data_IF_047506523687
#
_entry.id   IF_047506523687
#
_cell.length_a   1.000
_cell.length_b   1.000
_cell.length_c   1.000
_cell.angle_alpha   90.00
_cell.angle_beta   90.00
_cell.angle_gamma   90.00
#
_symmetry.space_group_name_H-M   'P 1'
#
loop_
_entity.id
_entity.type
_entity.pdbx_description
1 polymer ?
#
# COMPACT_ATOMS: atom_id res chain seq x y z
N UNK A 1 12.83 23.83 -14.28
CA UNK A 1 12.78 24.94 -12.56
C UNK A 1 11.52 23.71 -12.04
N UNK A 2 12.13 23.82 -10.63
CA UNK A 2 11.02 22.78 -9.58
C UNK A 2 10.62 23.70 -8.54
N UNK A 3 9.51 23.40 -8.53
CA UNK A 3 9.40 24.10 -7.04
C UNK A 3 8.28 23.36 -5.95
N UNK A 4 8.83 24.09 -4.54
CA UNK A 4 8.73 22.90 -3.35
C UNK A 4 7.30 23.88 -3.13
N UNK A 5 6.32 22.52 -2.82
CA UNK A 5 5.20 22.86 -1.91
C UNK A 5 4.96 22.40 -0.28
N UNK A 6 5.42 23.01 0.44
CA UNK A 6 5.36 22.68 1.51
C UNK A 6 4.11 22.74 2.11
N UNK A 7 4.02 21.69 2.22
CA UNK A 7 2.29 21.42 3.36
C UNK A 7 1.99 22.03 4.47
N UNK A 8 3.22 22.28 5.17
CA UNK A 8 2.95 22.62 6.62
C UNK A 8 3.12 24.56 6.74
N UNK A 9 3.36 25.52 5.32
CA UNK A 9 3.23 26.25 5.28
C UNK A 9 2.29 27.13 4.50
N UNK A 10 1.75 26.52 3.58
CA UNK A 10 0.90 26.39 2.36
C UNK A 10 -0.12 26.09 3.34
N UNK A 11 -1.30 26.94 2.76
CA UNK A 11 -2.61 27.60 3.50
C UNK A 11 -3.67 26.08 2.76
N UNK A 12 -3.32 26.30 1.74
CA UNK A 12 -4.40 24.75 0.78
C UNK A 12 -4.29 23.99 1.82
N UNK A 13 -2.96 23.06 1.53
CA UNK A 13 -2.93 22.05 2.10
C UNK A 13 -3.03 21.68 3.75
N UNK A 14 -2.74 22.74 4.21
CA UNK A 14 -3.08 23.05 5.81
C UNK A 14 -4.59 22.48 5.80
N UNK A 15 -5.47 23.30 5.07
CA UNK A 15 -7.19 22.86 5.17
C UNK A 15 -7.14 21.93 4.59
N UNK A 16 -6.53 20.92 3.97
CA UNK A 16 -7.03 19.74 3.20
C UNK A 16 -5.87 19.14 2.97
N UNK A 17 -5.81 17.58 4.18
CA UNK A 17 -5.24 16.57 4.28
C UNK A 17 -4.61 15.94 2.82
N UNK A 18 -5.62 15.42 2.11
CA UNK A 18 -6.34 15.02 0.71
C UNK A 18 -5.59 15.47 -0.12
N UNK A 19 -5.37 16.88 -0.20
CA UNK A 19 -4.46 17.65 -1.57
C UNK A 19 -3.38 17.09 -1.17
N UNK A 20 -2.65 16.62 -2.42
CA UNK A 20 -1.53 15.98 -3.18
C UNK A 20 -1.22 17.13 -4.43
N UNK A 21 -0.09 17.25 -4.63
CA UNK A 21 1.09 17.45 -5.64
C UNK A 21 2.00 16.69 -5.86
N UNK A 22 2.22 15.86 -7.45
CA UNK A 22 3.01 15.23 -7.71
C UNK A 22 3.49 15.39 -9.36
N UNK A 23 4.60 15.08 -9.41
CA UNK A 23 5.28 15.28 -11.24
C UNK A 23 5.57 14.12 -11.53
N UNK A 24 5.22 13.30 -12.66
CA UNK A 24 5.29 12.31 -13.29
C UNK A 24 6.68 12.33 -14.48
N UNK A 25 7.17 11.47 -14.77
CA UNK A 25 8.24 10.80 -15.53
C UNK A 25 7.15 9.46 -15.51
N UNK A 26 7.20 8.66 -16.95
CA UNK A 26 7.33 7.84 -17.44
C UNK A 26 8.36 7.50 -18.81
N UNK A 27 8.62 6.16 -18.42
CA UNK A 27 9.04 5.50 -20.06
C UNK A 27 9.99 4.46 -20.17
N UNK A 28 10.88 4.02 -20.79
CA UNK A 28 11.71 2.81 -20.42
C UNK A 28 12.95 3.37 -20.17
N UNK A 29 13.51 2.48 -19.16
CA UNK A 29 14.93 2.41 -19.07
C UNK A 29 15.79 1.18 -19.20
N UNK A 30 17.05 1.02 -19.45
CA UNK A 30 17.40 -0.55 -19.65
C UNK A 30 17.70 -1.24 -18.80
N UNK A 31 18.01 -0.90 -17.47
CA UNK A 31 18.02 -1.18 -15.92
C UNK A 31 18.03 -0.50 -14.77
N UNK A 32 17.67 -1.61 -14.21
CA UNK A 32 17.20 -1.19 -12.90
C UNK A 32 18.32 -0.39 -12.18
N UNK A 33 19.88 -0.56 -12.52
CA UNK A 33 20.73 -0.19 -11.61
C UNK A 33 21.13 1.13 -12.84
N UNK A 34 21.03 1.17 -14.10
CA UNK A 34 21.04 2.87 -14.14
C UNK A 34 20.38 3.56 -14.10
N UNK A 35 19.22 3.42 -14.09
CA UNK A 35 17.83 4.13 -12.89
C UNK A 35 18.57 4.36 -11.57
N UNK A 36 19.11 3.50 -10.64
CA UNK A 36 19.22 3.75 -9.12
C UNK A 36 20.24 5.37 -9.53
N UNK A 37 21.33 4.97 -10.15
CA UNK A 37 22.47 5.76 -10.55
C UNK A 37 22.16 7.80 -11.66
N UNK A 38 20.96 7.18 -11.96
CA UNK A 38 20.45 8.23 -12.30
C UNK A 38 19.42 9.26 -11.05
N UNK A 39 18.93 8.43 -10.54
CA UNK A 39 18.15 8.77 -9.39
C UNK A 39 18.90 9.25 -8.51
N UNK A 40 19.86 8.66 -7.94
CA UNK A 40 20.58 8.72 -6.85
C UNK A 40 21.55 9.72 -6.63
N UNK A 41 21.68 10.39 -5.37
CA UNK A 41 22.86 11.07 -5.32
C UNK A 41 23.68 10.66 -3.84
N UNK A 42 24.76 10.96 -3.98
CA UNK A 42 25.71 10.80 -2.79
C UNK A 42 25.48 11.94 -2.01
N UNK A 43 24.70 13.63 -2.43
CA UNK A 43 25.05 14.38 -2.19
C UNK A 43 23.24 15.16 -2.82
N UNK A 44 22.53 15.98 -2.87
CA UNK A 44 21.41 16.42 -3.70
C UNK A 44 22.01 17.41 -4.88
N UNK A 45 23.03 17.73 -4.83
CA UNK A 45 23.28 18.54 -5.85
C UNK A 45 24.51 17.71 -7.03
N UNK A 46 24.51 16.50 -6.62
CA UNK A 46 25.09 15.67 -8.06
C UNK A 46 24.86 14.89 -8.28
N UNK A 47 23.27 15.01 -8.20
CA UNK A 47 22.92 13.85 -9.14
C UNK A 47 22.62 14.22 -10.10
N UNK A 48 22.17 12.76 -11.75
CA UNK A 48 22.69 13.90 -12.58
C UNK A 48 20.38 13.98 -13.22
N UNK A 49 20.05 13.39 -12.33
CA UNK A 49 18.68 13.50 -12.47
C UNK A 49 17.91 15.11 -11.83
N UNK A 50 18.25 15.66 -10.84
CA UNK A 50 18.73 16.70 -10.37
C UNK A 50 19.18 17.97 -11.18
N UNK A 51 20.12 17.59 -11.79
CA UNK A 51 20.83 18.64 -12.91
C UNK A 51 20.12 18.79 -13.92
N UNK A 52 19.30 17.71 -14.55
CA UNK A 52 18.21 17.53 -15.32
C UNK A 52 16.88 18.47 -15.31
N UNK A 53 16.65 18.59 -13.91
CA UNK A 53 15.19 19.59 -13.30
C UNK A 53 15.81 20.73 -13.44
N UNK A 54 17.32 21.25 -13.33
CA UNK A 54 17.84 22.56 -13.33
C UNK A 54 17.50 23.25 -11.70
N UNK A 55 17.97 22.52 -11.20
CA UNK A 55 17.74 21.95 -9.98
C UNK A 55 19.49 22.36 -8.94
N UNK A 56 19.65 22.80 -7.99
CA UNK A 56 20.70 23.10 -7.00
C UNK A 56 20.44 22.42 -5.87
N UNK A 57 18.97 22.29 -5.16
CA UNK A 57 18.83 21.27 -4.30
C UNK A 57 18.22 19.94 -4.50
N UNK A 58 17.83 19.25 -4.06
CA UNK A 58 16.72 17.77 -4.19
C UNK A 58 16.39 17.20 -3.20
N UNK A 59 15.50 16.47 -2.56
CA UNK A 59 15.25 15.28 -1.41
C UNK A 59 15.18 14.10 -1.99
N UNK A 60 15.83 13.17 -1.85
CA UNK A 60 15.42 11.68 -2.39
C UNK A 60 13.97 11.22 -1.11
N UNK A 61 13.91 12.08 -0.14
CA UNK A 61 12.88 11.41 0.31
C UNK A 61 11.13 11.33 -0.03
N UNK A 62 10.76 12.68 -1.18
CA UNK A 62 10.37 13.08 -2.25
C UNK A 62 9.89 11.81 -3.38
N UNK A 63 10.95 11.00 -4.04
CA UNK A 63 10.90 10.01 -4.77
C UNK A 63 10.32 8.89 -4.95
N UNK A 64 9.02 8.60 -5.52
CA UNK A 64 8.40 7.22 -5.69
C UNK A 64 8.76 7.02 -7.33
N UNK A 65 9.67 5.46 -7.41
CA UNK A 65 10.14 4.89 -8.54
C UNK A 65 9.49 3.86 -8.22
N UNK A 66 8.96 3.64 -9.72
CA UNK A 66 8.80 1.81 -9.90
C UNK A 66 9.48 2.09 -10.94
N UNK A 67 9.85 0.36 -11.07
CA UNK A 67 10.52 -0.27 -12.09
C UNK A 67 10.27 -1.86 -12.01
N UNK A 68 10.16 -2.11 -13.57
CA UNK A 68 10.30 -3.36 -13.79
C UNK A 68 10.97 -4.14 -14.60
N UNK A 69 11.15 -5.21 -15.20
CA UNK A 69 11.87 -6.29 -16.21
C UNK A 69 11.64 -6.05 -17.44
N UNK A 70 10.37 -5.84 -17.31
CA UNK A 70 10.07 -5.89 -18.85
C UNK A 70 9.11 -4.49 -19.01
N UNK A 71 8.80 -3.81 -20.46
CA UNK A 71 7.85 -2.75 -20.33
C UNK A 71 6.58 -3.40 -20.84
N UNK A 72 5.94 -2.83 -20.18
CA UNK A 72 4.09 -2.93 -20.14
C UNK A 72 3.83 -1.87 -21.27
N UNK A 73 2.10 -2.28 -21.55
CA UNK A 73 1.58 -1.35 -22.47
C UNK A 73 1.26 0.14 -21.53
N UNK A 74 1.32 0.84 -21.75
CA UNK A 74 1.19 2.28 -21.50
C UNK A 74 0.22 2.77 -20.73
N UNK A 75 -1.34 1.68 -21.30
CA UNK A 75 -2.67 1.79 -20.40
C UNK A 75 -2.26 1.24 -19.04
N UNK A 76 -1.77 0.06 -18.93
CA UNK A 76 -1.41 -0.92 -17.60
C UNK A 76 -0.30 -0.31 -16.98
N UNK A 77 0.48 0.31 -17.51
CA UNK A 77 1.26 1.27 -16.31
C UNK A 77 0.61 2.27 -16.08
N UNK A 78 -0.17 3.26 -16.26
CA UNK A 78 -0.53 4.31 -15.74
C UNK A 78 -2.02 3.94 -15.01
N UNK A 79 -2.52 3.00 -15.11
CA UNK A 79 -3.54 2.03 -14.58
C UNK A 79 -2.94 1.84 -13.30
N UNK A 80 -1.78 0.79 -13.27
CA UNK A 80 -1.64 0.51 -11.68
C UNK A 80 -0.82 1.76 -10.64
N UNK A 81 -0.18 2.69 -11.50
CA UNK A 81 0.20 3.94 -11.30
C UNK A 81 -0.75 4.76 -10.59
N UNK A 82 -1.77 5.23 -11.41
CA UNK A 82 -2.78 5.78 -10.50
C UNK A 82 -3.57 5.37 -9.24
N UNK A 83 -3.64 3.70 -9.13
CA UNK A 83 -4.09 2.69 -8.32
C UNK A 83 -2.87 3.13 -6.76
N UNK A 84 -1.81 3.83 -7.28
CA UNK A 84 -0.62 3.26 -6.20
C UNK A 84 -0.75 5.05 -5.54
N UNK A 85 -0.95 6.31 -6.55
CA UNK A 85 -1.14 7.21 -5.87
C UNK A 85 -2.21 7.54 -5.72
N UNK A 86 -3.47 7.42 -5.34
CA UNK A 86 -4.51 6.83 -5.32
C UNK A 86 -5.76 8.36 -5.78
N UNK A 87 -5.31 8.53 -7.32
CA UNK A 87 -5.05 10.26 -7.93
C UNK A 87 -6.75 9.29 -8.41
N UNK A 88 -7.35 10.40 -8.93
CA UNK A 88 -8.94 10.60 -9.87
C UNK A 88 -9.05 9.91 -11.17
N UNK A 89 -10.04 9.62 -11.57
CA UNK A 89 -9.32 8.90 -12.74
C UNK A 89 -9.25 9.73 -14.08
N UNK A 90 -9.82 10.93 -13.80
CA UNK A 90 -9.91 12.07 -15.00
C UNK A 90 -8.18 12.44 -14.80
N UNK A 91 -7.29 12.36 -13.63
CA UNK A 91 -6.15 12.28 -13.83
C UNK A 91 -5.23 11.32 -14.72
N UNK A 92 -5.66 10.20 -14.25
CA UNK A 92 -4.86 8.91 -15.01
C UNK A 92 -5.15 9.16 -16.78
N UNK A 93 -6.08 9.38 -17.20
CA UNK A 93 -6.38 9.82 -18.40
C UNK A 93 -5.87 11.38 -19.07
N UNK A 94 -5.57 12.13 -18.41
CA UNK A 94 -4.59 13.52 -18.97
C UNK A 94 -3.12 12.43 -18.20
N UNK A 95 -3.00 11.78 -17.70
CA UNK A 95 -1.14 10.92 -18.23
C UNK A 95 -1.53 10.55 -19.33
N UNK A 96 -2.27 9.33 -19.81
CA UNK A 96 -2.28 8.31 -20.86
C UNK A 96 -2.27 9.65 -22.16
N UNK A 97 -2.74 10.47 -22.00
CA UNK A 97 -3.52 10.97 -23.07
C UNK A 97 -1.85 12.12 -23.37
N UNK A 98 -0.65 12.29 -22.43
CA UNK A 98 -0.06 13.15 -23.15
C UNK A 98 0.92 11.98 -22.72
N UNK A 99 1.24 10.80 -22.21
CA UNK A 99 2.09 9.79 -22.80
C UNK A 99 2.16 10.03 -24.39
N UNK A 100 0.52 9.28 -24.76
CA UNK A 100 0.42 9.15 -26.27
C UNK A 100 0.88 10.54 -27.33
N UNK A 101 0.58 11.63 -26.73
CA UNK A 101 1.26 12.92 -27.30
C UNK A 101 2.64 12.38 -27.11
N UNK A 102 3.37 12.53 -26.60
CA UNK A 102 5.03 12.33 -26.39
C UNK A 102 5.24 10.67 -27.46
N UNK A 103 4.49 9.96 -27.43
CA UNK A 103 5.06 8.56 -28.55
C UNK A 103 5.64 7.63 -27.28
N UNK A 104 4.90 7.29 -26.04
CA UNK A 104 5.11 6.67 -25.22
C UNK A 104 4.18 5.24 -25.25
N UNK A 105 4.10 4.69 -26.22
CA UNK A 105 3.51 3.53 -26.52
C UNK A 105 3.77 2.75 -24.93
N UNK A 106 4.60 1.97 -24.16
CA UNK A 106 4.95 1.14 -23.13
C UNK A 106 5.90 1.70 -22.75
N UNK A 107 6.13 1.12 -21.16
CA UNK A 107 6.70 2.00 -20.19
C UNK A 107 7.10 0.70 -19.52
N UNK A 108 8.58 0.47 -18.65
CA UNK A 108 8.91 -0.18 -17.75
C UNK A 108 9.20 0.81 -16.10
N UNK A 109 9.31 2.11 -16.52
CA UNK A 109 9.94 2.67 -15.31
C UNK A 109 8.72 4.03 -15.21
N UNK A 110 8.40 4.40 -13.89
CA UNK A 110 7.59 5.62 -13.57
C UNK A 110 8.50 5.95 -12.77
N UNK A 111 8.68 7.68 -12.20
CA UNK A 111 9.38 8.09 -11.38
C UNK A 111 8.49 9.37 -10.87
N UNK A 112 8.27 9.12 -9.65
CA UNK A 112 6.98 10.50 -9.40
C UNK A 112 8.02 11.59 -8.15
N UNK A 113 7.56 12.51 -8.37
CA UNK A 113 8.24 13.73 -7.17
C UNK A 113 7.02 14.35 -6.55
N UNK A 114 6.98 13.87 -5.01
CA UNK A 114 5.81 14.29 -4.22
C UNK A 114 5.89 15.80 -4.14
N UNK A 115 4.98 16.54 -4.04
CA UNK A 115 4.89 17.78 -3.53
C UNK A 115 6.04 18.99 -4.07
N UNK A 116 6.57 18.38 -5.41
CA UNK A 116 7.37 19.25 -6.31
C UNK A 116 5.93 19.26 -7.34
N UNK A 117 6.88 20.72 -7.73
CA UNK A 117 5.99 21.11 -9.43
C UNK A 117 7.33 21.29 -10.52
N UNK A 118 6.96 20.81 -11.47
CA UNK A 118 8.29 21.03 -11.97
C UNK A 118 7.51 21.86 -14.01
N UNK A 119 8.38 23.20 -13.59
CA UNK A 119 7.84 23.71 -15.03
C UNK A 119 9.09 23.84 -15.85
N UNK A 120 10.08 23.31 -15.98
CA UNK A 120 10.91 22.83 -16.91
C UNK A 120 10.26 22.34 -18.69
N UNK A 121 11.26 22.24 -19.09
CA UNK A 121 11.11 21.59 -20.73
C UNK A 121 10.15 19.88 -20.81
N UNK A 122 9.26 20.56 -21.30
CA UNK A 122 8.06 18.82 -21.17
C UNK A 122 9.22 17.69 -22.06
N UNK A 123 9.57 18.30 -23.34
CA UNK A 123 10.39 17.33 -24.01
C UNK A 123 11.44 17.00 -24.12
N UNK A 124 12.10 17.48 -22.81
CA UNK A 124 13.48 16.72 -22.39
C UNK A 124 13.29 15.07 -22.14
N UNK A 125 14.53 14.75 -22.32
CA UNK A 125 14.93 13.31 -21.81
C UNK A 125 15.76 13.25 -20.48
N UNK A 126 14.83 11.99 -19.99
CA UNK A 126 15.16 11.77 -18.15
C UNK A 126 15.88 10.45 -18.67
N UNK A 127 17.35 10.09 -19.19
CA UNK A 127 17.16 9.05 -19.24
C UNK A 127 16.36 8.13 -19.67
N UNK A 128 15.56 8.22 -20.91
CA UNK A 128 14.47 7.42 -21.34
C UNK A 128 13.20 7.58 -20.74
N UNK A 129 13.00 8.24 -19.48
CA UNK A 129 11.90 9.43 -19.09
C UNK A 129 11.03 10.37 -19.94
N UNK A 130 9.96 10.45 -19.70
CA UNK A 130 9.39 11.88 -20.67
C UNK A 130 8.22 12.14 -19.41
N UNK A 131 8.51 13.50 -19.43
CA UNK A 131 7.59 14.24 -18.41
C UNK A 131 6.19 14.23 -18.61
N UNK A 132 5.24 13.43 -17.71
CA UNK A 132 3.89 13.11 -17.71
C UNK A 132 3.18 14.12 -17.45
N UNK A 133 3.80 14.93 -17.04
CA UNK A 133 3.26 16.35 -15.98
C UNK A 133 3.10 16.39 -14.77
N UNK A 134 2.67 17.70 -14.04
CA UNK A 134 2.86 17.64 -12.78
C UNK A 134 1.17 17.89 -12.63
N UNK A 135 0.59 17.92 -11.13
CA UNK A 135 -0.94 17.69 -11.32
C UNK A 135 -0.66 18.00 -9.21
N UNK A 136 -2.23 18.79 -9.19
CA UNK A 136 -2.37 19.25 -7.86
C UNK A 136 -4.00 18.46 -7.93
N UNK A 137 -4.10 17.52 -6.89
CA UNK A 137 -5.19 16.90 -7.25
C UNK A 137 -6.00 16.53 -5.86
N UNK A 138 -6.91 16.39 -4.92
CA UNK A 138 -7.60 15.76 -3.98
C UNK A 138 -7.79 14.21 -4.18
N UNK A 139 -6.82 13.50 -3.69
CA UNK A 139 -7.13 11.96 -3.21
C UNK A 139 -8.67 11.63 -2.90
N UNK A 140 -9.53 10.96 -3.91
CA UNK A 140 -10.70 11.03 -3.26
C UNK A 140 -11.29 10.15 -2.00
N UNK A 141 -12.31 11.26 -2.03
CA UNK A 141 -13.25 10.55 -0.40
C UNK A 141 -13.33 8.94 -0.34
N UNK A 142 -12.48 8.75 0.76
CA UNK A 142 -12.52 6.73 0.62
C UNK A 142 -13.63 6.43 0.68
N UNK A 143 -14.28 5.51 -0.35
CA UNK A 143 -15.54 5.16 -0.15
C UNK A 143 -15.45 4.31 0.98
N UNK A 144 -16.41 4.59 2.22
CA UNK A 144 -16.38 3.99 3.25
C UNK A 144 -17.23 2.66 2.72
N UNK A 145 -16.75 1.74 2.74
CA UNK A 145 -16.77 0.52 2.54
C UNK A 145 -16.92 -0.32 3.70
N UNK A 146 -18.48 -0.24 4.23
CA UNK A 146 -18.41 -0.96 5.74
C UNK A 146 -18.22 -2.52 4.85
N UNK A 147 -16.87 -2.87 5.60
CA UNK A 147 -16.59 -4.52 5.09
C UNK A 147 -16.82 -5.16 6.57
N UNK A 148 -16.79 -6.32 6.55
CA UNK A 148 -16.77 -7.48 7.89
C UNK A 148 -14.88 -7.83 7.87
N UNK A 149 -14.48 -7.86 9.00
CA UNK A 149 -13.39 -8.91 9.12
C UNK A 149 -13.58 -10.23 9.60
N UNK A 150 -13.57 -11.13 8.92
CA UNK A 150 -13.71 -12.75 9.59
C UNK A 150 -11.90 -12.74 10.40
N UNK A 151 -12.38 -12.61 11.71
CA UNK A 151 -10.96 -12.44 12.47
C UNK A 151 -10.68 -14.03 12.93
N UNK A 152 -9.17 -14.53 12.52
CA UNK A 152 -9.16 -16.04 12.79
C UNK A 152 -7.59 -15.56 14.11
N UNK A 153 -7.85 -16.19 15.70
CA UNK A 153 -6.68 -16.11 16.70
C UNK A 153 -6.62 -17.05 17.18
N UNK A 154 -4.98 -17.13 17.18
CA UNK A 154 -5.03 -18.53 18.49
C UNK A 154 -3.06 -18.44 18.63
N UNK A 155 -2.77 -19.70 18.69
CA UNK A 155 -1.20 -20.13 18.36
C UNK A 155 -1.31 -20.87 17.29
N UNK A 156 -0.57 -20.30 16.78
CA UNK A 156 -0.37 -20.57 14.85
C UNK A 156 0.62 -21.80 14.80
N UNK A 157 0.06 -22.73 14.08
CA UNK A 157 1.09 -23.97 13.72
C UNK A 157 2.37 -23.29 12.84
N UNK A 158 2.28 -22.07 11.88
CA UNK A 158 3.60 -21.44 10.79
C UNK A 158 4.87 -21.24 11.92
N UNK A 159 5.79 -21.82 11.77
CA UNK A 159 7.23 -21.84 12.24
C UNK A 159 7.75 -20.69 12.20
N UNK A 160 7.22 -19.90 11.04
CA UNK A 160 7.51 -18.30 11.20
C UNK A 160 6.59 -17.10 10.09
N UNK A 161 6.80 -15.98 10.39
CA UNK A 161 5.77 -14.83 9.43
C UNK A 161 5.74 -15.37 8.06
N UNK A 162 6.64 -15.34 7.54
CA UNK A 162 6.53 -16.44 5.96
C UNK A 162 5.52 -17.49 5.95
N UNK A 163 6.07 -18.56 6.64
CA UNK A 163 4.64 -19.30 6.50
C UNK A 163 3.37 -19.26 6.79
N UNK A 164 3.25 -18.28 7.48
CA UNK A 164 1.79 -17.52 8.24
C UNK A 164 1.32 -16.75 6.78
N UNK A 165 2.17 -16.30 6.31
CA UNK A 165 1.43 -15.35 4.95
C UNK A 165 1.19 -15.92 3.94
N UNK A 166 2.53 -17.43 3.81
CA UNK A 166 2.43 -18.22 2.21
C UNK A 166 0.49 -18.63 2.38
N UNK A 167 0.60 -18.92 4.38
CA UNK A 167 -0.90 -19.82 4.60
C UNK A 167 -1.95 -18.59 3.96
N UNK A 168 -2.26 -17.49 4.68
CA UNK A 168 -3.33 -16.88 4.23
C UNK A 168 -3.53 -16.15 3.18
N UNK A 169 -2.37 -16.27 2.35
CA UNK A 169 -2.51 -15.42 1.21
C UNK A 169 -2.52 -16.59 -0.51
N UNK A 170 -1.81 -17.23 -0.05
CA UNK A 170 -1.74 -18.28 -1.22
C UNK A 170 -2.94 -19.19 -0.62
N UNK A 171 -3.58 -20.10 -1.71
CA UNK A 171 -4.91 -20.23 -2.09
C UNK A 171 -5.72 -21.68 -0.70
N UNK A 172 -4.67 -22.13 0.25
CA UNK A 172 -4.59 -23.11 0.83
C UNK A 172 -6.17 -22.38 2.15
N UNK A 173 -5.89 -21.16 2.68
CA UNK A 173 -6.56 -20.48 3.94
C UNK A 173 -8.25 -20.30 2.65
N UNK A 174 -8.12 -19.54 1.33
CA UNK A 174 -9.02 -19.18 0.59
C UNK A 174 -9.82 -20.77 0.42
N UNK A 175 -9.12 -21.84 0.26
CA UNK A 175 -10.05 -23.43 0.05
C UNK A 175 -10.71 -23.76 1.42
N UNK A 176 -10.09 -23.83 2.19
CA UNK A 176 -10.21 -24.22 3.90
C UNK A 176 -11.22 -23.39 4.69
N UNK A 177 -11.42 -21.96 4.18
CA UNK A 177 -12.59 -21.09 4.54
C UNK A 177 -13.71 -20.69 3.61
N UNK A 178 -13.61 -21.21 2.44
CA UNK A 178 -14.39 -20.55 1.51
C UNK A 178 -15.15 -19.01 1.58
N UNK A 179 -13.92 -18.04 1.93
CA UNK A 179 -14.11 -16.62 1.90
C UNK A 179 -13.98 -16.43 0.48
N UNK A 180 -14.97 -15.56 -0.19
CA UNK A 180 -14.36 -14.55 -1.10
C UNK A 180 -13.52 -13.34 -0.71
N UNK A 181 -12.62 -13.04 -0.18
CA UNK A 181 -11.95 -11.92 0.32
C UNK A 181 -11.13 -10.70 -0.62
N UNK A 182 -11.68 -9.75 -0.19
CA UNK A 182 -10.76 -8.16 -0.87
C UNK A 182 -9.08 -8.13 -0.56
N UNK A 183 -9.20 -8.08 1.12
CA UNK A 183 -8.03 -8.23 1.54
C UNK A 183 -7.57 -9.40 2.82
N UNK A 184 -6.70 -9.22 2.83
CA UNK A 184 -6.21 -10.45 3.79
C UNK A 184 -4.77 -9.65 4.66
N UNK A 185 -4.43 -9.45 6.20
CA UNK A 185 -3.95 -9.12 7.02
C UNK A 185 -3.64 -10.12 7.76
N UNK A 186 -2.35 -10.42 8.12
CA UNK A 186 -2.02 -11.04 9.07
C UNK A 186 -0.92 -10.64 10.11
N UNK A 187 -0.44 -11.45 10.87
CA UNK A 187 -0.01 -10.81 11.84
C UNK A 187 0.48 -12.10 13.45
N UNK A 188 2.46 -12.53 13.29
CA UNK A 188 2.69 -13.03 14.60
C UNK A 188 3.94 -12.74 14.63
N UNK A 189 3.81 -13.13 16.07
CA UNK A 189 4.61 -12.72 17.45
C UNK A 189 5.70 -13.10 17.40
N UNK A 190 6.69 -12.90 17.51
CA UNK A 190 8.37 -14.11 17.47
C UNK A 190 7.54 -15.37 17.52
N UNK A 191 7.05 -15.53 15.97
CA UNK A 191 7.22 -17.42 16.20
C UNK A 191 7.72 -17.89 15.93
N UNK A 192 9.06 -17.43 15.41
CA UNK A 192 10.46 -18.19 15.60
C UNK A 192 11.04 -19.17 17.06
N UNK A 193 10.36 -17.56 18.26
CA UNK A 193 10.92 -18.06 19.50
C UNK A 193 9.55 -18.73 20.10
N UNK A 194 8.42 -19.27 19.48
CA UNK A 194 7.28 -19.98 19.92
C UNK A 194 6.78 -19.43 21.30
N UNK A 195 6.77 -17.48 21.08
CA UNK A 195 6.33 -16.78 22.01
C UNK A 195 4.72 -16.65 22.15
N UNK A 196 3.88 -16.58 23.18
CA UNK A 196 2.73 -16.82 23.48
C UNK A 196 2.63 -15.48 24.24
N UNK A 197 1.68 -14.65 24.03
CA UNK A 197 1.23 -13.47 24.73
C UNK A 197 -0.23 -13.62 25.40
N UNK A 198 -0.75 -12.99 26.43
CA UNK A 198 -2.13 -12.86 26.81
C UNK A 198 -3.29 -12.38 25.81
N UNK A 199 -4.10 -12.61 25.56
CA UNK A 199 -4.97 -12.41 24.50
C UNK A 199 -4.98 -10.41 24.23
N UNK A 200 -5.40 -9.70 25.75
CA UNK A 200 -5.07 -8.69 25.82
C UNK A 200 -4.18 -7.76 25.28
N UNK A 201 -2.80 -8.43 26.19
CA UNK A 201 -1.72 -7.88 25.56
C UNK A 201 -0.94 -7.76 24.21
N UNK A 202 -1.80 -9.16 23.48
CA UNK A 202 -1.41 -9.30 21.86
C UNK A 202 -2.06 -8.39 21.08
N UNK A 203 -3.51 -8.24 21.40
CA UNK A 203 -4.22 -6.71 20.92
C UNK A 203 -3.73 -5.41 21.00
N UNK A 204 -3.11 -5.33 21.92
CA UNK A 204 -2.53 -4.22 22.59
C UNK A 204 -1.23 -3.80 22.04
N UNK A 205 -0.59 -4.74 21.07
CA UNK A 205 0.85 -4.46 20.05
C UNK A 205 0.59 -3.62 19.35
N UNK A 206 1.20 -2.10 19.09
CA UNK A 206 1.23 -1.23 18.45
C UNK A 206 0.50 -1.66 16.74
N UNK A 207 1.44 -2.81 16.39
CA UNK A 207 1.20 -2.86 14.93
C UNK A 207 -0.23 -4.17 14.87
N UNK A 208 -0.83 -4.96 15.76
CA UNK A 208 -1.90 -5.14 15.63
C UNK A 208 -3.03 -4.05 15.97
N UNK A 209 -3.15 -3.06 17.02
CA UNK A 209 -3.81 -2.44 16.60
C UNK A 209 -3.85 -1.57 15.32
N UNK A 210 -3.12 -1.19 15.01
CA UNK A 210 -3.08 -0.35 13.66
C UNK A 210 -3.61 -1.33 12.06
N UNK A 211 -3.69 -2.82 12.36
CA UNK A 211 -3.80 -3.37 11.30
C UNK A 211 -5.42 -4.09 11.81
N UNK A 212 -6.19 -4.16 12.87
CA UNK A 212 -7.44 -4.11 13.26
C UNK A 212 -8.22 -3.08 13.28
N UNK A 213 -8.53 -2.65 12.00
CA UNK A 213 -9.30 -1.49 12.16
C UNK A 213 -10.80 -1.74 12.12
N UNK A 214 -11.24 -2.27 13.44
CA UNK A 214 -12.65 -2.86 13.74
C UNK A 214 -13.49 -1.24 14.13
N UNK A 215 -14.36 -1.81 13.31
CA UNK A 215 -15.94 -0.64 13.92
C UNK A 215 -15.97 -1.05 15.14
N UNK A 216 -16.13 -1.97 15.57
CA UNK A 216 -16.53 -2.41 16.90
C UNK A 216 -15.17 -2.60 17.75
N UNK A 217 -14.99 -2.06 18.80
CA UNK A 217 -14.00 -1.79 19.73
C UNK A 217 -12.95 -3.07 19.75
N UNK A 218 -11.85 -3.47 19.89
CA UNK A 218 -10.90 -4.15 20.10
C UNK A 218 -11.03 -5.05 20.84
N UNK A 219 -11.95 -4.70 22.17
CA UNK A 219 -12.30 -5.51 23.17
C UNK A 219 -13.46 -6.82 23.12
N UNK A 220 -14.08 -6.25 21.71
CA UNK A 220 -15.12 -7.88 20.96
C UNK A 220 -14.22 -8.36 20.76
N UNK A 221 -13.29 -8.74 19.98
CA UNK A 221 -12.60 -8.99 19.65
C UNK A 221 -11.63 -9.92 21.03
N UNK A 222 -11.13 -9.58 21.90
CA UNK A 222 -10.35 -9.75 23.11
C UNK A 222 -11.54 -10.68 23.69
N UNK A 223 -12.99 -10.27 24.03
CA UNK A 223 -13.91 -11.19 24.60
C UNK A 223 -14.42 -12.53 23.50
N UNK A 224 -14.39 -12.18 22.16
CA UNK A 224 -14.18 -13.30 21.14
C UNK A 224 -13.39 -14.59 21.62
N UNK A 225 -11.91 -13.90 21.73
CA UNK A 225 -11.18 -15.01 22.42
C UNK A 225 -11.38 -15.63 23.51
N UNK A 226 -12.09 -15.41 24.20
CA UNK A 226 -12.38 -15.99 25.94
C UNK A 226 -13.44 -16.49 25.86
N UNK A 227 -14.24 -16.38 25.18
CA UNK A 227 -15.42 -17.37 24.48
C UNK A 227 -15.06 -18.41 23.83
N UNK A 228 -13.99 -18.07 23.06
CA UNK A 228 -13.73 -19.16 22.02
C UNK A 228 -12.35 -20.29 23.42
N UNK A 229 -12.17 -19.74 24.43
CA UNK A 229 -11.06 -20.53 25.19
C UNK A 229 -9.78 -20.31 24.95
N UNK A 230 -9.84 -18.95 24.40
CA UNK A 230 -8.32 -18.69 23.87
C UNK A 230 -7.89 -17.53 25.15
N UNK A 231 -6.37 -17.78 26.07
CA UNK A 231 -6.13 -16.92 26.73
C UNK A 231 -4.54 -16.62 26.48
N UNK A 232 -4.08 -17.09 25.51
CA UNK A 232 -3.28 -16.70 24.88
C UNK A 232 -2.84 -16.87 23.66
N UNK A 233 -2.31 -16.58 22.56
CA UNK A 233 -2.19 -16.31 20.80
C UNK A 233 -0.99 -16.10 21.19
N UNK A 234 -0.01 -16.20 19.64
CA UNK A 234 0.78 -15.47 19.27
C UNK A 234 0.42 -15.04 17.85
N UNK A 235 -0.74 -15.24 16.84
CA UNK A 235 -0.81 -15.01 15.62
C UNK A 235 -2.35 -14.90 15.15
N UNK A 236 -2.86 -13.79 14.56
CA UNK A 236 -4.08 -13.63 14.04
C UNK A 236 -3.90 -13.51 12.82
N UNK A 237 -5.39 -13.87 12.13
CA UNK A 237 -5.52 -13.21 10.65
C UNK A 237 -6.75 -12.48 10.72
N UNK A 238 -6.61 -11.68 9.73
CA UNK A 238 -8.11 -10.65 9.51
C UNK A 238 -8.33 -10.89 8.13
N UNK A 239 -9.56 -11.38 7.62
CA UNK A 239 -9.77 -11.30 6.47
C UNK A 239 -11.11 -10.51 5.83
N UNK A 240 -11.17 -9.13 5.25
CA UNK A 240 -11.94 -8.50 5.03
C UNK A 240 -12.62 -9.00 4.07
N UNK A 241 -14.11 -9.26 4.25
CA UNK A 241 -15.21 -9.73 3.29
C UNK A 241 -16.32 -9.01 3.07
N UNK A 242 -17.09 -8.94 2.04
CA UNK A 242 -18.17 -7.96 1.93
C UNK A 242 -20.00 -8.39 2.60
N UNK A 243 -19.59 -9.50 3.08
CA UNK A 243 -20.54 -10.38 3.91
C UNK A 243 -20.21 -10.48 5.27
N UNK A 244 -21.25 -10.30 6.25
CA UNK A 244 -21.46 -10.77 7.25
C UNK A 244 -21.60 -12.04 8.15
N UNK A 245 -22.22 -12.62 6.92
CA UNK A 245 -22.73 -14.35 7.31
C UNK A 245 -21.45 -14.89 7.85
N UNK A 246 -21.50 -15.42 9.56
CA UNK A 246 -20.42 -15.93 10.11
C UNK A 246 -19.95 -17.46 9.12
N UNK A 247 -19.20 -17.83 9.42
CA UNK A 247 -18.61 -19.26 8.62
C UNK A 247 -19.07 -20.44 9.35
N UNK A 248 -19.69 -21.16 9.09
CA UNK A 248 -20.02 -22.59 9.22
C UNK A 248 -18.96 -23.70 9.91
N UNK A 249 -18.73 -23.47 10.83
CA UNK A 249 -17.46 -23.54 11.79
C UNK A 249 -17.21 -24.69 12.61
N UNK A 250 -17.01 -26.03 12.19
CA UNK A 250 -17.62 -26.80 13.58
C UNK A 250 -16.30 -26.50 14.44
N UNK A 251 -17.43 -26.57 15.74
CA UNK A 251 -16.02 -25.42 16.99
C UNK A 251 -14.84 -26.20 17.30
N UNK A 252 -14.33 -27.01 16.98
CA UNK A 252 -13.10 -27.72 16.94
C UNK A 252 -12.20 -26.98 16.03
N UNK A 253 -12.57 -26.80 14.68
CA UNK A 253 -11.72 -26.79 13.76
C UNK A 253 -10.57 -25.50 13.56
N UNK A 254 -9.72 -25.74 13.60
CA UNK A 254 -8.37 -24.41 13.09
C UNK A 254 -7.94 -24.34 11.56
N UNK A 255 -7.68 -22.97 11.59
CA UNK A 255 -6.98 -23.08 10.53
C UNK A 255 -5.30 -22.28 10.48
N UNK A 256 -4.89 -23.23 10.08
CA UNK A 256 -3.08 -22.93 10.66
C UNK A 256 -2.69 -22.75 12.05
N UNK A 257 -3.64 -23.41 12.75
CA UNK A 257 -3.84 -23.30 14.63
C UNK A 257 -4.54 -22.02 14.74
N UNK A 258 -5.31 -21.59 14.05
CA UNK A 258 -5.84 -20.68 14.50
C UNK A 258 -7.47 -20.64 14.11
N UNK A 259 -8.28 -20.34 15.69
CA UNK A 259 -9.80 -20.35 15.62
C UNK A 259 -10.55 -19.07 15.33
N UNK A 260 -11.81 -19.53 14.36
CA UNK A 260 -12.45 -18.42 13.72
C UNK A 260 -13.21 -18.05 15.13
N UNK A 261 -13.20 -16.26 15.08
CA UNK A 261 -13.83 -15.72 16.44
C UNK A 261 -14.73 -15.11 15.85
N UNK A 262 -15.89 -15.21 14.60
CA UNK A 262 -16.56 -14.14 14.01
C UNK A 262 -16.42 -13.43 13.21
N UNK A 263 -17.78 -12.61 12.09
CA UNK A 263 -17.24 -11.63 11.71
C UNK A 263 -17.70 -10.63 12.52
N UNK A 264 -16.59 -8.98 12.26
CA UNK A 264 -16.46 -7.98 12.90
C UNK A 264 -17.53 -6.91 12.03
N UNK A 265 -17.93 -6.06 12.22
CA UNK A 265 -18.03 -4.70 11.44
C UNK A 265 -16.44 -4.25 11.17
N UNK A 266 -16.51 -3.40 10.34
CA UNK A 266 -14.80 -2.49 10.25
C UNK A 266 -14.91 -1.31 9.83
N UNK A 267 -14.02 -0.63 10.28
CA UNK A 267 -14.48 1.36 9.87
C UNK A 267 -13.18 1.61 9.66
N UNK A 268 -12.36 1.22 8.28
CA UNK A 268 -11.27 1.75 7.97
C UNK A 268 -11.11 2.96 8.00
N UNK A 269 -10.15 3.61 8.80
CA UNK A 269 -9.85 5.05 8.26
C UNK A 269 -8.78 4.85 7.07
N UNK A 270 -9.24 5.95 5.71
CA UNK A 270 -8.51 5.75 5.21
C UNK A 270 -7.87 6.84 5.09
#
# INVERSE_FOLDING_TARGET
MLDFIDRFTDERFKNNKRLKVISVWIGTTTNEKSLTRYISAGTPQNGQFVRDLGEEWFDHDFIAVNYQKRAEPIEQVVSALAQTLGCPEHMAQEILARCQVQGVAQANTTVCLMQHLYQGEENQDFNGLKFAGSYEYEEPEPEVRHKFDHIFAGVTTAAALPDLREYATEGAFRNETGLTVDDVQYFGYKLRDATVLPVAEFFSLPIVNQRLVLGESADAVVNACKRAGLERINGFISAAARDETPLDVAGEKTFCGLHYLGAFQTRYPT
#
